data_IF_635210533336
#
_entry.id   IF_635210533336
#
_cell.length_a   1.000
_cell.length_b   1.000
_cell.length_c   1.000
_cell.angle_alpha   90.00
_cell.angle_beta   90.00
_cell.angle_gamma   90.00
#
_symmetry.space_group_name_H-M   'P 1'
#
loop_
_entity.id
_entity.type
_entity.pdbx_description
1 polymer ?
#
# COMPACT_ATOMS: atom_id res chain seq x y z
N UNK A 1 -11.85 -24.33 19.98
CA UNK A 1 -11.66 -24.06 18.65
C UNK A 1 -11.61 -22.84 17.61
N UNK A 2 -11.05 -22.12 17.69
CA UNK A 2 -10.39 -21.13 17.15
C UNK A 2 -9.96 -21.37 15.73
N UNK A 3 -11.33 -21.07 15.13
CA UNK A 3 -10.91 -21.74 13.52
C UNK A 3 -10.48 -20.29 12.85
N UNK A 4 -9.42 -21.04 12.64
CA UNK A 4 -8.58 -19.55 11.13
C UNK A 4 -8.52 -18.32 11.66
N UNK A 5 -8.11 -17.68 12.32
CA UNK A 5 -7.38 -15.84 11.70
C UNK A 5 -6.29 -15.81 10.80
N UNK A 6 -6.55 -16.57 9.83
CA UNK A 6 -5.44 -15.91 8.22
C UNK A 6 -6.93 -14.93 8.17
N UNK A 7 -6.56 -13.93 8.24
CA UNK A 7 -7.49 -12.66 7.77
C UNK A 7 -7.37 -12.93 6.44
N UNK A 8 -7.55 -13.45 5.52
CA UNK A 8 -7.70 -13.89 3.93
C UNK A 8 -8.52 -12.61 3.50
N UNK A 9 -7.52 -11.65 2.95
CA UNK A 9 -8.41 -10.71 1.70
C UNK A 9 -9.27 -11.55 1.23
N UNK A 10 -10.68 -10.46 1.07
CA UNK A 10 -11.66 -11.19 -0.06
C UNK A 10 -11.25 -11.01 -1.25
N UNK A 11 -10.10 -10.82 -1.44
CA UNK A 11 -9.98 -10.49 -3.21
C UNK A 11 -8.48 -11.10 -3.70
N UNK A 12 -8.15 -11.38 -4.44
CA UNK A 12 -6.68 -12.23 -5.07
C UNK A 12 -5.86 -11.37 -4.79
N UNK A 13 -4.38 -11.97 -4.23
CA UNK A 13 -3.51 -10.81 -3.85
C UNK A 13 -2.68 -10.45 -5.18
N UNK A 14 -1.64 -9.52 -5.61
CA UNK A 14 -1.14 -8.81 -6.15
C UNK A 14 -0.01 -10.48 -6.74
N UNK A 15 -0.46 -10.55 -8.14
CA UNK A 15 0.32 -11.63 -8.57
C UNK A 15 0.97 -11.16 -9.77
N UNK A 16 1.38 -10.12 -10.14
CA UNK A 16 2.17 -9.50 -11.08
C UNK A 16 1.30 -9.15 -12.15
N UNK A 17 0.58 -10.12 -12.93
CA UNK A 17 -0.82 -9.89 -13.91
C UNK A 17 -2.08 -9.40 -13.32
N UNK A 18 -2.15 -9.19 -12.01
CA UNK A 18 -3.66 -8.44 -11.97
C UNK A 18 -3.63 -7.18 -10.98
N UNK A 19 -2.06 -6.25 -11.46
CA UNK A 19 -2.59 -4.94 -10.78
C UNK A 19 -3.42 -4.63 -11.16
N UNK A 20 -4.19 -3.95 -11.95
CA UNK A 20 -5.68 -2.88 -11.73
C UNK A 20 -6.37 -3.38 -10.76
N UNK A 21 -6.90 -4.71 -10.80
CA UNK A 21 -8.04 -4.93 -9.88
C UNK A 21 -7.88 -5.11 -8.29
N UNK A 22 -6.56 -5.36 -8.60
CA UNK A 22 -5.82 -5.83 -7.19
C UNK A 22 -5.81 -4.29 -6.38
N UNK A 23 -5.45 -3.37 -7.21
CA UNK A 23 -5.38 -2.09 -6.72
C UNK A 23 -6.46 -1.22 -6.32
N UNK A 24 -7.33 -1.53 -7.09
CA UNK A 24 -8.57 -0.79 -6.75
C UNK A 24 -9.09 -1.32 -5.74
N UNK A 25 -9.41 -2.79 -5.70
CA UNK A 25 -9.58 -3.72 -3.97
C UNK A 25 -8.73 -3.21 -3.11
N UNK A 26 -7.42 -2.99 -3.16
CA UNK A 26 -6.98 -2.68 -2.12
C UNK A 26 -7.51 -0.87 -1.72
N UNK A 27 -7.10 -0.25 -2.59
CA UNK A 27 -7.38 1.39 -2.50
C UNK A 27 -9.38 0.89 -1.60
N UNK A 28 -10.13 0.21 -2.24
CA UNK A 28 -11.57 0.23 -1.67
C UNK A 28 -10.92 -0.12 0.02
N UNK A 29 -10.45 -1.21 0.46
CA UNK A 29 -10.42 -2.00 1.65
C UNK A 29 -9.60 -0.74 2.40
N UNK A 30 -8.55 0.01 2.02
CA UNK A 30 -7.98 1.09 2.72
C UNK A 30 -8.92 1.92 3.56
N UNK A 31 -9.39 2.26 2.29
CA UNK A 31 -10.38 3.66 2.65
C UNK A 31 -11.87 3.28 3.38
N UNK A 32 -12.13 1.56 2.95
CA UNK A 32 -13.40 1.06 4.49
C UNK A 32 -12.60 0.94 5.78
N UNK A 33 -11.44 1.14 5.73
CA UNK A 33 -10.83 0.74 6.97
C UNK A 33 -10.03 2.25 7.93
N UNK A 34 -10.19 2.97 6.66
CA UNK A 34 -10.06 4.40 7.19
C UNK A 34 -8.05 4.68 7.22
N UNK A 35 -7.98 4.03 6.24
CA UNK A 35 -6.14 4.01 6.40
C UNK A 35 -5.71 4.40 5.08
N UNK A 36 -6.47 5.36 4.14
CA UNK A 36 -6.64 5.86 2.93
C UNK A 36 -5.25 6.62 2.71
N UNK A 37 -5.49 7.46 3.83
CA UNK A 37 -4.28 8.90 4.20
C UNK A 37 -3.15 8.41 3.76
N UNK A 38 -2.82 6.85 4.16
CA UNK A 38 -1.44 6.50 4.92
C UNK A 38 -0.87 6.29 3.50
N UNK A 39 -1.81 6.15 2.26
CA UNK A 39 -1.05 5.86 0.95
C UNK A 39 -1.11 7.16 0.02
N UNK A 40 -1.74 7.89 0.33
CA UNK A 40 -1.73 9.10 -0.05
C UNK A 40 -0.17 9.82 0.34
N UNK A 41 -0.01 9.70 1.64
CA UNK A 41 1.35 10.68 2.24
C UNK A 41 0.72 11.99 2.88
N UNK A 42 -0.98 11.60 3.08
CA UNK A 42 -1.34 13.05 4.03
C UNK A 42 -2.06 12.47 5.19
N UNK A 43 -1.60 11.22 6.19
CA UNK A 43 -1.81 11.10 7.66
C UNK A 43 -0.61 11.54 8.10
N UNK A 44 -0.55 12.81 8.91
CA UNK A 44 0.53 13.14 9.67
C UNK A 44 0.39 12.35 11.24
N UNK A 45 1.83 12.62 11.65
CA UNK A 45 1.89 11.72 13.10
C UNK A 45 0.93 13.36 13.83
N UNK A 46 0.27 13.04 15.02
CA UNK A 46 -0.44 13.94 15.57
C UNK A 46 0.72 14.84 16.62
N UNK A 47 0.87 15.93 16.64
CA UNK A 47 1.74 16.80 17.03
C UNK A 47 0.64 18.33 17.83
N UNK A 48 1.79 18.43 18.77
CA UNK A 48 1.03 19.66 19.55
C UNK A 48 0.66 19.24 21.41
N UNK A 49 0.80 20.56 22.60
CA UNK A 49 0.69 20.36 23.29
C UNK A 49 -0.57 19.65 24.26
N UNK A 50 -1.60 19.72 23.23
CA UNK A 50 -3.20 19.06 23.31
C UNK A 50 -3.23 17.35 22.69
N UNK A 51 -2.07 17.06 22.19
CA UNK A 51 -1.73 15.71 21.77
C UNK A 51 -1.95 14.69 23.06
N UNK A 52 -2.51 13.63 23.34
CA UNK A 52 -3.04 12.41 24.01
C UNK A 52 -1.85 11.45 23.90
N UNK A 53 -1.07 10.87 24.59
CA UNK A 53 -0.58 9.63 24.34
C UNK A 53 -1.22 8.42 23.78
N UNK A 54 -2.83 8.69 23.54
CA UNK A 54 -3.93 7.16 23.64
C UNK A 54 -3.70 8.10 21.75
N UNK A 55 -3.91 8.87 21.51
CA UNK A 55 -3.66 9.37 19.71
C UNK A 55 -2.20 9.06 19.32
N UNK A 56 -1.23 9.38 20.05
CA UNK A 56 -0.36 8.70 19.06
C UNK A 56 -0.18 7.26 19.22
N UNK A 57 -0.50 6.64 20.61
CA UNK A 57 -0.76 4.78 19.62
C UNK A 57 -1.83 4.70 19.00
N UNK A 58 -2.72 5.21 18.77
CA UNK A 58 -3.99 5.19 17.80
C UNK A 58 -3.52 5.07 16.21
N UNK A 59 -2.20 6.07 15.91
CA UNK A 59 -2.12 6.89 15.09
C UNK A 59 -1.04 5.53 14.54
N UNK A 60 -0.31 5.36 15.71
CA UNK A 60 0.79 4.09 15.45
C UNK A 60 0.43 2.80 14.83
N UNK A 61 -1.15 2.32 15.39
CA UNK A 61 -1.57 1.40 15.09
C UNK A 61 -2.55 1.51 14.13
N UNK A 62 -2.59 2.45 13.22
CA UNK A 62 -3.24 2.48 12.58
C UNK A 62 -1.85 2.73 10.89
N UNK A 63 -1.10 3.14 11.61
CA UNK A 63 0.21 3.34 10.96
C UNK A 63 0.53 1.66 10.29
N UNK A 64 0.81 1.18 11.08
CA UNK A 64 0.65 -0.25 10.81
C UNK A 64 0.29 -1.32 10.64
N UNK A 65 -1.38 -1.22 11.07
CA UNK A 65 -2.36 -1.35 9.81
C UNK A 65 -2.23 -1.43 8.68
N UNK A 66 -1.98 -0.17 8.44
CA UNK A 66 -1.99 0.36 6.80
C UNK A 66 -0.96 -0.60 5.85
N UNK A 67 0.07 -0.15 6.58
CA UNK A 67 1.31 -1.57 6.45
C UNK A 67 1.47 -2.93 6.15
N UNK A 68 0.35 -3.06 7.41
CA UNK A 68 0.56 -5.17 7.31
C UNK A 68 -1.24 -5.58 6.21
N UNK A 69 -1.87 -4.12 6.09
CA UNK A 69 -2.61 -4.75 4.96
C UNK A 69 -2.18 -4.95 3.23
N UNK A 70 -1.52 -4.16 3.58
CA UNK A 70 -1.02 -4.19 2.22
C UNK A 70 0.35 -5.15 1.81
N UNK A 71 1.02 -5.42 2.77
CA UNK A 71 1.96 -6.61 2.61
C UNK A 71 1.25 -7.77 2.60
N UNK A 72 0.01 -8.20 3.59
CA UNK A 72 -0.62 -9.29 3.25
C UNK A 72 -1.24 -9.46 1.68
N UNK A 73 -1.68 -8.48 1.34
CA UNK A 73 -2.24 -8.41 0.22
C UNK A 73 -1.38 -8.94 -0.96
N UNK A 74 -0.06 -9.16 -0.70
CA UNK A 74 0.56 -9.68 -2.29
C UNK A 74 1.18 -10.76 -1.76
N UNK A 75 1.78 -12.06 -2.71
CA UNK A 75 1.92 -12.91 -2.93
C UNK A 75 3.57 -13.35 -2.70
N UNK A 76 3.73 -13.73 -2.14
CA UNK A 76 5.45 -14.18 -1.55
C UNK A 76 6.42 -13.54 -2.49
N UNK A 77 5.75 -13.83 -4.27
CA UNK A 77 7.00 -13.63 -5.08
C UNK A 77 6.99 -12.07 -4.93
N UNK A 78 6.04 -11.53 -5.21
CA UNK A 78 6.18 -9.92 -5.38
C UNK A 78 6.21 -8.95 -3.75
N UNK A 79 6.23 -10.11 -2.79
CA UNK A 79 6.69 -9.42 -1.38
C UNK A 79 8.42 -8.52 -1.71
N UNK A 80 9.23 -9.07 -1.95
CA UNK A 80 10.57 -8.92 -2.68
C UNK A 80 10.67 -7.58 -2.07
N UNK A 81 9.85 -6.35 -3.68
CA UNK A 81 9.51 -4.97 -3.96
C UNK A 81 9.30 -4.37 -2.62
N UNK A 82 9.01 -4.74 -1.41
CA UNK A 82 8.18 -3.96 -0.36
C UNK A 82 8.92 -4.56 0.79
N UNK A 83 10.13 -5.60 1.03
CA UNK A 83 10.76 -6.15 2.14
C UNK A 83 11.30 -4.92 2.31
N UNK A 84 11.38 -4.65 3.85
CA UNK A 84 12.04 -3.64 4.71
C UNK A 84 11.73 -2.13 4.54
N UNK A 85 10.54 -2.23 3.79
CA UNK A 85 10.06 -0.85 3.90
C UNK A 85 9.15 -0.41 5.18
N UNK A 86 9.11 0.61 6.12
CA UNK A 86 8.34 1.09 6.78
C UNK A 86 7.11 1.92 6.77
N UNK A 87 7.01 2.06 5.43
CA UNK A 87 6.06 3.49 5.23
C UNK A 87 5.36 2.75 4.09
N UNK A 88 3.59 3.32 4.38
CA UNK A 88 2.77 2.48 3.65
C UNK A 88 2.82 3.22 2.08
N UNK A 89 2.94 4.92 2.23
CA UNK A 89 3.10 5.49 1.11
C UNK A 89 4.37 5.01 0.13
N UNK A 90 5.51 4.80 0.68
CA UNK A 90 6.73 4.47 0.07
C UNK A 90 6.38 3.11 -0.76
N UNK A 91 5.82 1.82 0.12
CA UNK A 91 5.36 0.34 -0.05
C UNK A 91 4.65 0.36 -1.74
N UNK A 92 3.35 1.64 -1.71
CA UNK A 92 2.52 1.68 -2.56
C UNK A 92 3.10 2.27 -3.64
N UNK A 93 4.17 3.58 -3.57
CA UNK A 93 4.81 3.79 -5.07
C UNK A 93 5.35 2.49 -5.18
N UNK A 94 6.26 2.46 -4.80
CA UNK A 94 7.40 0.85 -5.10
C UNK A 94 6.63 0.17 -5.67
N UNK A 95 5.06 -0.49 -5.60
CA UNK A 95 4.03 -1.40 -6.44
C UNK A 95 3.80 -0.74 -7.12
N UNK A 96 3.69 0.47 -7.26
CA UNK A 96 2.96 1.63 -8.21
C UNK A 96 3.92 1.40 -9.55
N UNK A 97 5.21 1.70 -9.26
CA UNK A 97 6.64 2.16 -10.42
C UNK A 97 6.53 0.71 -10.45
N UNK A 98 6.37 -0.31 -10.32
CA UNK A 98 6.81 -1.63 -10.32
C UNK A 98 5.42 -2.12 -11.52
N UNK A 99 4.15 -1.99 -11.43
CA UNK A 99 3.35 -2.46 -12.21
C UNK A 99 1.75 -1.57 -12.88
N UNK A 100 2.43 -0.38 -12.74
CA UNK A 100 1.69 0.59 -13.43
C UNK A 100 2.21 0.44 -14.78
N UNK A 101 1.63 0.63 -16.15
CA UNK A 101 2.05 0.75 -17.19
C UNK A 101 2.50 1.86 -17.59
N UNK A 102 3.70 1.67 -17.88
CA UNK A 102 4.36 2.93 -18.79
C UNK A 102 3.52 3.07 -19.89
N UNK A 103 2.93 4.56 -20.08
CA UNK A 103 2.23 4.18 -21.36
C UNK A 103 3.20 4.27 -22.37
N UNK A 104 2.58 3.93 -23.64
CA UNK A 104 3.89 3.39 -24.63
C UNK A 104 4.24 4.60 -25.57
N UNK A 105 3.51 5.82 -25.39
CA UNK A 105 3.85 7.06 -25.79
C UNK A 105 4.71 7.65 -24.82
N UNK A 106 4.98 7.52 -23.37
CA UNK A 106 5.96 7.72 -22.52
C UNK A 106 7.01 6.96 -23.16
N UNK A 107 7.17 6.07 -23.53
CA UNK A 107 8.10 4.77 -23.83
C UNK A 107 9.13 5.64 -25.06
N UNK A 108 8.01 5.88 -26.19
CA UNK A 108 8.48 6.05 -27.35
C UNK A 108 9.09 7.56 -27.15
N UNK A 109 8.58 8.35 -26.14
CA UNK A 109 9.15 10.28 -25.79
C UNK A 109 10.43 9.37 -25.54
N UNK A 110 10.95 8.78 -24.06
CA UNK A 110 11.95 9.03 -23.72
C UNK A 110 13.06 8.37 -24.99
N UNK A 111 12.67 7.24 -25.46
CA UNK A 111 13.80 6.90 -26.71
C UNK A 111 13.85 7.78 -27.51
N UNK A 112 13.10 8.60 -27.85
CA UNK A 112 13.19 9.73 -29.08
C UNK A 112 14.03 11.09 -28.21
N UNK A 113 13.82 11.26 -26.59
CA UNK A 113 14.70 12.06 -26.34
C UNK A 113 16.71 11.71 -26.29
N UNK A 114 16.91 10.20 -26.39
CA UNK A 114 18.11 9.42 -26.47
C UNK A 114 18.41 9.57 -27.62
N UNK A 115 17.88 9.87 -28.43
CA UNK A 115 18.06 9.34 -30.26
C UNK A 115 18.70 11.04 -30.98
#
# INVERSE_FOLDING_TARGET
MADSMVNSLAFSKLNGDNWRHWKFNMEMLLCYDGLFGFIEGTEEEPTGHKVSEKDKIEFRHCKQKAISTIAMGINEDQQNLIIGLKDAKQMWDTLREAFEPISRARIAHLIAEFM
#
